data_IF_017258709815
#
_entry.id   IF_017258709815
#
_cell.length_a   1.000
_cell.length_b   1.000
_cell.length_c   1.000
_cell.angle_alpha   90.00
_cell.angle_beta   90.00
_cell.angle_gamma   90.00
#
_symmetry.space_group_name_H-M   'P 1'
#
loop_
_entity.id
_entity.type
_entity.pdbx_description
1 polymer ?
#
# COMPACT_ATOMS: atom_id res chain seq x y z
N UNK A 1 -15.12 -6.95 -10.28
CA UNK A 1 -13.55 -6.80 -9.53
C UNK A 1 -14.29 -5.36 -8.42
N UNK A 2 -14.80 -4.69 -8.95
CA UNK A 2 -14.83 -3.24 -8.00
C UNK A 2 -16.04 -3.31 -6.96
N UNK A 3 -17.02 -4.36 -7.27
CA UNK A 3 -17.94 -4.79 -5.59
C UNK A 3 -17.05 -5.38 -4.57
N UNK A 4 -15.74 -5.41 -4.41
CA UNK A 4 -15.04 -5.51 -3.21
C UNK A 4 -14.46 -4.89 -2.92
N UNK A 5 -14.20 -3.37 -3.95
CA UNK A 5 -13.38 -2.53 -3.19
C UNK A 5 -14.66 -1.00 -2.37
N UNK A 6 -14.33 -0.73 -1.37
CA UNK A 6 -15.46 1.00 -0.56
C UNK A 6 -14.52 2.05 -1.66
N UNK A 7 -13.85 2.08 -2.24
CA UNK A 7 -13.19 3.13 -2.73
C UNK A 7 -12.02 2.77 -3.43
N UNK A 8 -11.89 3.60 -4.75
CA UNK A 8 -11.09 3.27 -5.71
C UNK A 8 -10.30 4.54 -6.18
N UNK A 9 -9.38 4.51 -5.55
CA UNK A 9 -8.36 5.89 -5.56
C UNK A 9 -7.33 5.85 -7.23
N UNK A 10 -6.98 6.39 -7.92
CA UNK A 10 -5.53 6.48 -8.62
C UNK A 10 -5.48 8.02 -8.88
N UNK A 11 -4.40 8.30 -10.05
CA UNK A 11 -3.65 9.56 -9.97
C UNK A 11 -4.71 9.88 -10.82
N UNK A 12 -4.61 11.81 -11.13
CA UNK A 12 -5.27 12.73 -11.93
C UNK A 12 -4.57 12.92 -13.32
N UNK A 13 -5.57 13.35 -14.05
CA UNK A 13 -4.87 13.62 -15.65
C UNK A 13 -4.16 14.59 -15.51
N UNK A 14 -4.33 15.56 -14.81
CA UNK A 14 -4.20 16.94 -14.57
C UNK A 14 -3.01 17.29 -13.60
N UNK A 15 -2.58 16.05 -13.18
CA UNK A 15 -1.42 16.34 -12.11
C UNK A 15 -1.65 16.39 -10.97
N UNK A 16 -2.50 16.76 -10.47
CA UNK A 16 -2.67 17.40 -9.28
C UNK A 16 -2.86 16.27 -8.39
N UNK A 17 -2.50 14.50 -8.89
CA UNK A 17 -2.45 14.23 -7.72
C UNK A 17 -1.27 12.86 -8.41
N UNK A 18 -0.33 12.99 -8.42
CA UNK A 18 0.70 12.47 -8.78
C UNK A 18 1.76 10.98 -7.97
N UNK A 19 2.24 11.61 -6.90
CA UNK A 19 2.61 11.05 -5.79
C UNK A 19 1.84 10.06 -5.34
N UNK A 20 2.65 8.29 -5.02
CA UNK A 20 1.84 7.30 -4.51
C UNK A 20 1.30 8.17 -3.33
N UNK A 21 2.03 8.97 -2.21
CA UNK A 21 1.80 9.07 -0.82
C UNK A 21 0.25 9.82 -0.85
N UNK A 22 0.23 11.00 -2.08
CA UNK A 22 -1.30 11.53 -2.55
C UNK A 22 -2.07 10.82 -2.50
N UNK A 23 -2.40 9.73 -3.06
CA UNK A 23 -3.10 8.61 -3.77
C UNK A 23 -3.45 8.10 -2.49
N UNK A 24 -2.51 7.98 -1.32
CA UNK A 24 -2.83 6.99 -0.59
C UNK A 24 -4.11 8.07 0.80
N UNK A 25 -3.65 8.96 0.49
CA UNK A 25 -3.78 10.16 1.85
C UNK A 25 -5.59 9.99 1.16
N UNK A 26 -5.68 10.19 -0.20
CA UNK A 26 -7.23 10.39 -0.58
C UNK A 26 -7.93 9.38 -0.74
N UNK A 27 -7.31 8.01 -0.51
CA UNK A 27 -8.23 7.17 -0.31
C UNK A 27 -8.50 6.32 1.10
N UNK A 28 -7.14 6.93 2.06
CA UNK A 28 -8.14 6.85 3.69
C UNK A 28 -9.14 8.18 3.77
N UNK A 29 -9.02 9.17 3.46
CA UNK A 29 -9.69 10.20 3.43
C UNK A 29 -10.98 10.17 3.25
N UNK A 30 -11.03 9.24 1.58
CA UNK A 30 -12.63 9.18 1.00
C UNK A 30 -13.49 8.19 1.69
N UNK A 31 -12.02 7.34 2.62
CA UNK A 31 -12.74 5.53 3.73
C UNK A 31 -12.87 6.55 4.97
N UNK A 32 -12.61 7.72 5.43
CA UNK A 32 -12.34 8.21 6.97
C UNK A 32 -11.67 7.61 7.75
N UNK A 33 -10.64 7.30 7.40
CA UNK A 33 -9.91 6.52 8.11
C UNK A 33 -8.64 7.34 8.19
N UNK A 34 -8.50 7.87 9.65
CA UNK A 34 -7.97 8.85 10.24
C UNK A 34 -6.67 8.17 10.84
N UNK A 35 -7.00 7.02 11.97
CA UNK A 35 -5.63 6.21 12.00
C UNK A 35 -5.47 5.32 11.65
N UNK A 36 -3.88 5.54 10.79
CA UNK A 36 -3.25 4.55 9.88
C UNK A 36 -2.68 3.56 10.83
N UNK A 37 -3.19 3.49 11.61
CA UNK A 37 -2.74 1.70 12.33
C UNK A 37 -4.23 0.49 11.57
N UNK A 38 -4.87 1.64 11.69
CA UNK A 38 -6.16 0.88 11.16
C UNK A 38 -5.88 0.08 9.86
N UNK A 39 -4.51 0.44 8.57
CA UNK A 39 -5.22 0.56 7.60
C UNK A 39 -3.55 -0.15 7.17
N UNK A 40 -3.53 -1.03 6.31
CA UNK A 40 -2.05 -1.99 5.94
C UNK A 40 -2.14 -1.48 4.01
N UNK A 41 -0.67 -1.37 3.32
CA UNK A 41 -0.83 -0.60 2.14
C UNK A 41 0.12 -1.96 1.65
N UNK A 42 -0.55 -3.04 0.62
CA UNK A 42 0.63 -3.94 0.62
C UNK A 42 0.55 -3.06 -1.76
N UNK A 43 1.59 -3.57 -1.67
CA UNK A 43 2.65 -3.36 -3.16
C UNK A 43 4.24 -4.09 -3.65
N UNK A 44 4.17 -3.87 -4.70
CA UNK A 44 5.48 -4.37 -5.48
C UNK A 44 6.20 -3.51 -5.42
N UNK A 45 6.35 -1.92 -5.30
CA UNK A 45 7.27 -1.13 -5.70
C UNK A 45 7.76 -0.09 -4.44
N UNK A 46 9.03 0.23 -4.48
CA UNK A 46 8.93 1.18 -3.33
C UNK A 46 8.05 2.01 -2.95
N UNK A 47 7.89 2.90 -4.33
CA UNK A 47 6.57 3.93 -3.93
C UNK A 47 5.80 3.97 -3.04
N UNK A 48 4.89 2.30 -3.10
CA UNK A 48 4.23 1.69 -2.50
C UNK A 48 4.32 1.99 -0.79
N UNK A 49 5.88 0.92 -0.96
CA UNK A 49 6.14 1.39 0.74
C UNK A 49 6.69 3.00 1.31
N UNK A 50 7.07 3.44 0.25
CA UNK A 50 7.25 5.02 1.10
C UNK A 50 6.52 5.94 1.14
N UNK A 51 5.25 5.57 0.23
CA UNK A 51 3.85 6.45 0.22
C UNK A 51 2.74 5.94 1.59
N UNK A 52 2.84 4.66 1.95
CA UNK A 52 2.60 3.74 2.98
C UNK A 52 3.06 4.80 4.52
N UNK A 53 4.57 4.62 4.56
CA UNK A 53 5.42 5.25 5.74
C UNK A 53 4.90 7.00 5.72
N UNK A 54 5.65 7.61 4.44
CA UNK A 54 4.39 9.11 4.47
C UNK A 54 3.05 9.65 5.49
N UNK A 55 2.40 8.09 5.45
CA UNK A 55 0.68 7.70 5.82
C UNK A 55 0.73 7.55 7.22
N UNK A 56 2.01 7.31 8.18
CA UNK A 56 2.40 6.16 8.83
C UNK A 56 1.58 4.80 8.92
N UNK A 57 1.38 4.12 7.70
CA UNK A 57 0.70 2.62 7.88
C UNK A 57 1.96 1.58 7.67
N UNK A 58 1.47 0.22 8.19
CA UNK A 58 1.86 -0.69 7.97
C UNK A 58 2.16 -0.93 6.43
N UNK A 59 2.86 -1.53 6.16
CA UNK A 59 3.20 -2.16 4.65
C UNK A 59 3.61 -3.85 4.44
N UNK A 60 3.02 -4.56 3.46
CA UNK A 60 3.46 -5.79 2.70
C UNK A 60 4.01 -5.25 1.53
N UNK A 61 4.84 -5.69 1.36
CA UNK A 61 5.99 -5.76 -0.37
C UNK A 61 5.73 -6.84 -0.78
N UNK A 62 5.20 -7.16 -2.00
CA UNK A 62 4.77 -8.53 -2.58
C UNK A 62 6.21 -8.88 -3.86
N UNK A 63 6.23 -9.72 -3.91
CA UNK A 63 7.48 -10.53 -4.81
C UNK A 63 6.90 -10.79 -6.08
N UNK A 64 5.56 -11.39 -6.23
CA UNK A 64 5.57 -11.40 -7.74
C UNK A 64 4.74 -10.46 -8.81
N UNK A 65 5.18 -9.28 -8.08
CA UNK A 65 4.92 -8.27 -8.93
C UNK A 65 6.43 -8.01 -9.68
N UNK A 66 6.50 -6.23 -9.85
CA UNK A 66 7.90 -6.12 -11.08
C UNK A 66 9.14 -5.58 -10.15
N UNK A 67 8.88 -5.33 -8.09
CA UNK A 67 9.89 -4.80 -7.33
C UNK A 67 10.74 -6.25 -7.02
N UNK A 68 11.95 -5.88 -6.59
CA UNK A 68 13.13 -6.51 -6.22
C UNK A 68 12.80 -7.08 -4.57
N UNK A 69 13.15 -7.83 -4.10
CA UNK A 69 13.38 -8.13 -2.49
C UNK A 69 14.35 -6.81 -1.78
N UNK A 70 15.31 -6.51 -2.74
CA UNK A 70 15.84 -5.39 -2.07
C UNK A 70 15.64 -4.47 -2.21
N UNK A 71 14.92 -3.87 -3.38
CA UNK A 71 13.81 -2.53 -3.66
C UNK A 71 13.05 -2.57 -2.40
N UNK A 72 12.71 -3.33 -1.95
CA UNK A 72 11.17 -3.49 -0.90
C UNK A 72 11.97 -3.45 0.40
N UNK A 73 13.40 -3.87 0.81
CA UNK A 73 14.09 -4.12 1.84
C UNK A 73 14.82 -2.67 2.02
N UNK A 74 15.27 -1.93 1.13
CA UNK A 74 15.53 -0.71 0.95
C UNK A 74 14.79 0.50 1.19
N UNK A 75 13.29 0.41 0.80
CA UNK A 75 12.54 1.39 0.86
C UNK A 75 11.70 0.92 2.31
N UNK A 76 11.85 -0.12 3.03
CA UNK A 76 11.84 -0.59 4.56
C UNK A 76 10.47 -1.03 4.65
N UNK A 77 9.92 -1.99 3.64
CA UNK A 77 8.99 -2.16 3.83
C UNK A 77 8.69 -3.04 5.68
N UNK A 78 7.36 -3.14 6.18
CA UNK A 78 7.25 -4.08 7.39
C UNK A 78 7.40 -5.93 7.22
N UNK A 79 6.70 -6.09 6.12
CA UNK A 79 6.42 -7.31 5.48
C UNK A 79 7.12 -7.39 3.84
N UNK A 80 7.71 -8.30 3.94
CA UNK A 80 7.81 -9.01 3.08
C UNK A 80 7.23 -10.32 2.32
N UNK A 81 6.50 -10.72 1.21
CA UNK A 81 5.92 -12.05 0.93
C UNK A 81 5.85 -12.59 -0.18
N UNK A 82 5.85 -13.87 -0.43
CA UNK A 82 6.53 -14.10 -2.19
C UNK A 82 4.83 -14.82 -2.41
N UNK A 83 4.02 -15.05 -1.61
CA UNK A 83 2.76 -15.63 -2.18
C UNK A 83 1.49 -14.79 -1.84
N UNK A 84 0.51 -15.23 -2.52
CA UNK A 84 -0.97 -14.76 -2.17
C UNK A 84 -1.48 -14.97 -0.75
N UNK A 85 -1.22 -16.02 -0.59
CA UNK A 85 -1.79 -16.93 1.20
C UNK A 85 -0.75 -16.58 2.20
N UNK A 86 0.19 -15.66 1.62
CA UNK A 86 1.06 -15.28 3.10
C UNK A 86 1.01 -13.50 3.30
N UNK A 87 -0.09 -13.18 2.60
CA UNK A 87 -0.25 -11.92 2.41
C UNK A 87 -2.03 -12.04 3.85
N UNK A 88 -2.49 -12.90 3.24
CA UNK A 88 -3.75 -13.50 4.25
C UNK A 88 -3.18 -14.11 5.98
N UNK A 89 -1.70 -14.46 6.25
CA UNK A 89 -1.72 -14.95 7.44
C UNK A 89 -0.73 -13.60 8.29
N UNK A 90 -0.28 -12.72 7.21
CA UNK A 90 -0.05 -11.42 8.01
C UNK A 90 -1.26 -10.72 8.11
N UNK A 91 -2.33 -10.28 7.28
CA UNK A 91 -3.33 -9.85 7.81
C UNK A 91 -4.32 -9.96 8.84
N UNK A 92 -4.21 -11.49 8.66
CA UNK A 92 -5.48 -12.44 9.55
C UNK A 92 -4.39 -12.24 11.31
N UNK A 93 -2.95 -12.45 11.23
CA UNK A 93 -2.22 -12.56 12.63
C UNK A 93 -2.55 -11.09 13.36
N UNK A 94 -2.82 -10.06 12.66
CA UNK A 94 -2.59 -8.50 13.61
C UNK A 94 -4.14 -8.59 13.69
#
# INVERSE_FOLDING_TARGET
IAKYFTFIAGSTLDGSRVKKGDVIRYALESCNIIDGSQAIMIGDREHDIIGAKEMGLSSIGVLFGYGSRAELEEAGADFIVSTIEDIGKVILAK
#
